data_IF_674818070566
#
_entry.id   IF_674818070566
#
_cell.length_a   1.000
_cell.length_b   1.000
_cell.length_c   1.000
_cell.angle_alpha   90.00
_cell.angle_beta   90.00
_cell.angle_gamma   90.00
#
_symmetry.space_group_name_H-M   'P 1'
#
loop_
_entity.id
_entity.type
_entity.pdbx_description
1 polymer ?
#
# COMPACT_ATOMS: atom_id res chain seq x y z
N UNK A 1 -3.85 40.63 41.27
CA UNK A 1 -2.68 40.31 42.25
C UNK A 1 -3.45 39.50 42.25
N UNK A 2 -2.13 38.02 42.13
CA UNK A 2 -1.66 36.48 42.66
C UNK A 2 -2.99 35.45 42.41
N UNK A 3 -2.37 34.69 41.49
CA UNK A 3 -1.38 33.50 41.82
C UNK A 3 -1.12 32.66 42.94
N UNK A 4 -1.66 32.02 43.55
CA UNK A 4 -1.88 29.98 42.91
C UNK A 4 -3.46 29.83 43.93
N UNK A 5 -3.59 29.03 43.59
CA UNK A 5 -3.66 27.32 42.63
C UNK A 5 -4.42 26.36 43.29
N UNK A 6 -4.54 25.16 42.94
CA UNK A 6 -3.94 24.27 41.76
C UNK A 6 -4.85 23.11 41.56
N UNK A 7 -5.08 22.15 40.38
CA UNK A 7 -5.58 21.24 40.21
C UNK A 7 -5.23 20.24 39.29
N UNK A 8 -5.61 18.65 39.71
CA UNK A 8 -4.40 17.78 39.64
C UNK A 8 -4.18 17.29 37.88
N UNK A 9 -2.98 16.21 37.97
CA UNK A 9 -3.33 15.94 36.51
C UNK A 9 -3.91 15.24 36.57
N UNK A 10 -4.24 15.56 35.02
CA UNK A 10 -5.00 13.89 34.25
C UNK A 10 -4.26 14.12 33.00
N UNK A 11 -3.44 13.58 33.03
CA UNK A 11 -2.18 13.51 31.62
C UNK A 11 -3.03 12.21 30.80
N UNK A 12 -3.92 12.91 29.92
CA UNK A 12 -5.11 12.31 29.21
C UNK A 12 -3.75 11.55 27.91
N UNK A 13 -3.23 10.59 28.37
CA UNK A 13 -3.17 9.93 27.20
C UNK A 13 -4.11 9.42 26.16
N UNK A 14 -4.52 10.15 25.34
CA UNK A 14 -5.21 9.70 24.00
C UNK A 14 -4.57 8.69 23.35
N UNK A 15 -4.66 7.47 23.70
CA UNK A 15 -4.40 6.50 22.97
C UNK A 15 -5.33 6.45 21.68
N UNK A 16 -5.23 7.14 20.73
CA UNK A 16 -6.12 7.02 19.51
C UNK A 16 -6.37 5.68 19.56
N UNK A 17 -7.41 4.31 19.51
CA UNK A 17 -7.69 3.03 19.18
C UNK A 17 -7.46 3.22 17.40
N UNK A 18 -6.15 2.53 17.35
CA UNK A 18 -6.25 2.29 15.79
C UNK A 18 -7.28 1.61 15.10
N UNK A 19 -8.32 2.12 14.84
CA UNK A 19 -9.61 1.66 14.15
C UNK A 19 -9.90 2.54 13.42
N UNK A 20 -9.64 3.07 12.29
CA UNK A 20 -9.43 3.73 11.12
C UNK A 20 -10.47 2.79 10.39
N UNK A 21 -12.10 2.25 10.80
CA UNK A 21 -12.44 1.74 9.12
C UNK A 21 -13.00 2.87 8.64
N UNK A 22 -12.82 3.03 7.74
CA UNK A 22 -12.66 3.39 6.26
C UNK A 22 -14.20 2.87 5.98
N UNK A 23 -15.29 3.74 6.46
CA UNK A 23 -16.52 3.02 5.93
C UNK A 23 -16.63 3.33 4.53
N UNK A 24 -17.10 2.92 3.17
CA UNK A 24 -17.68 3.26 1.89
C UNK A 24 -18.58 2.32 1.71
N UNK A 25 -19.88 2.88 2.17
CA UNK A 25 -20.89 2.05 1.77
C UNK A 25 -22.09 2.07 0.79
N UNK A 26 -21.38 2.37 -0.52
CA UNK A 26 -22.26 2.21 -2.07
C UNK A 26 -22.15 1.53 -2.75
N UNK A 27 -22.09 0.24 -2.50
CA UNK A 27 -22.53 -1.60 -3.48
C UNK A 27 -20.62 -1.44 -3.93
N UNK A 28 -20.01 -1.55 -3.17
CA UNK A 28 -18.33 -1.61 -3.82
C UNK A 28 -17.26 -2.10 -2.81
N UNK A 29 -16.36 -3.25 -2.75
CA UNK A 29 -15.34 -3.65 -2.51
C UNK A 29 -15.69 -3.89 -0.64
N UNK A 30 -16.22 -4.88 -0.38
CA UNK A 30 -15.77 -5.86 0.94
C UNK A 30 -13.88 -5.46 1.34
N UNK A 31 -13.67 -4.78 2.65
CA UNK A 31 -12.33 -5.42 3.07
C UNK A 31 -12.65 -6.80 3.78
N UNK A 32 -12.25 -7.45 3.10
CA UNK A 32 -12.03 -8.82 3.33
C UNK A 32 -11.59 -9.79 4.91
N UNK A 33 -11.50 -9.01 5.60
CA UNK A 33 -11.18 -9.36 7.18
C UNK A 33 -11.20 -10.98 7.25
N UNK A 34 -11.61 -11.40 6.59
CA UNK A 34 -11.46 -13.35 6.55
C UNK A 34 -10.96 -13.48 5.36
N UNK A 35 -10.21 -13.19 4.45
CA UNK A 35 -9.95 -13.77 3.11
C UNK A 35 -8.35 -13.92 3.36
N UNK A 36 -7.65 -14.72 2.58
CA UNK A 36 -5.97 -14.53 3.10
C UNK A 36 -5.69 -13.92 2.01
N UNK A 37 -6.04 -12.70 1.51
CA UNK A 37 -5.38 -11.51 0.62
C UNK A 37 -4.56 -10.73 1.47
N UNK A 38 -3.28 -11.08 0.98
CA UNK A 38 -2.16 -10.20 1.28
C UNK A 38 -1.89 -9.51 0.20
N UNK A 39 -1.27 -7.95 -0.24
CA UNK A 39 -0.78 -7.58 -1.51
C UNK A 39 0.29 -6.99 -1.27
N UNK A 40 0.93 -8.20 -0.41
CA UNK A 40 2.41 -7.99 -0.52
C UNK A 40 3.51 -8.09 -1.86
N UNK A 41 4.76 -7.21 -1.88
CA UNK A 41 5.45 -7.42 -3.08
C UNK A 41 6.83 -7.25 -2.85
N UNK A 42 8.23 -7.51 -3.47
CA UNK A 42 9.09 -7.49 -3.82
C UNK A 42 9.13 -5.90 -4.70
N UNK A 43 10.72 -5.43 -4.62
CA UNK A 43 11.14 -4.74 -5.41
C UNK A 43 12.69 -5.04 -5.95
N UNK A 44 13.04 -5.37 -7.06
CA UNK A 44 14.64 -5.50 -7.96
C UNK A 44 15.18 -4.31 -8.73
N UNK A 45 16.24 -3.84 -8.24
CA UNK A 45 16.41 -3.08 -9.23
C UNK A 45 17.76 -3.95 -10.55
N UNK A 46 16.82 -3.92 -11.56
CA UNK A 46 18.34 -4.24 -12.93
C UNK A 46 19.61 -3.07 -12.71
N UNK A 47 20.40 -3.39 -11.91
CA UNK A 47 21.83 -2.51 -11.86
C UNK A 47 22.02 -1.55 -11.24
N UNK A 48 22.77 -0.50 -11.46
CA UNK A 48 22.93 0.62 -10.86
C UNK A 48 21.69 1.40 -10.16
N UNK A 49 21.50 2.17 -9.26
CA UNK A 49 20.47 2.75 -8.97
C UNK A 49 20.70 4.30 -9.50
N UNK A 50 21.79 4.87 -9.22
CA UNK A 50 22.25 6.18 -9.57
C UNK A 50 22.94 7.03 -10.28
N UNK A 51 22.07 6.38 -11.63
CA UNK A 51 22.22 6.59 -13.32
C UNK A 51 19.92 6.48 -14.11
N UNK A 52 19.85 7.61 -14.64
CA UNK A 52 18.53 7.35 -14.73
C UNK A 52 18.93 6.97 -16.52
N UNK A 53 17.87 5.89 -17.16
CA UNK A 53 16.99 5.45 -16.89
C UNK A 53 16.88 4.00 -15.83
N UNK A 54 15.83 3.76 -14.58
CA UNK A 54 16.45 2.91 -13.70
C UNK A 54 15.52 1.85 -14.34
N UNK A 55 15.65 0.74 -14.16
CA UNK A 55 14.51 -0.42 -14.63
C UNK A 55 13.97 -1.42 -12.90
N UNK A 56 13.07 -1.53 -12.56
CA UNK A 56 12.99 -1.97 -11.30
C UNK A 56 11.82 -2.74 -12.05
N UNK A 57 11.88 -4.60 -11.36
CA UNK A 57 10.86 -5.37 -11.39
C UNK A 57 10.32 -5.44 -9.73
N UNK A 58 8.99 -5.62 -10.44
CA UNK A 58 8.23 -5.54 -9.44
C UNK A 58 7.45 -7.07 -9.43
N UNK A 59 7.45 -7.77 -8.10
CA UNK A 59 6.60 -9.09 -8.16
C UNK A 59 5.89 -9.46 -6.89
N UNK A 60 4.85 -9.89 -7.19
CA UNK A 60 3.95 -9.97 -6.31
C UNK A 60 4.15 -11.18 -5.03
N UNK A 61 4.25 -11.44 -4.09
CA UNK A 61 5.53 -12.11 -3.37
C UNK A 61 3.94 -12.79 -2.24
N UNK A 62 2.85 -12.57 -2.23
CA UNK A 62 1.64 -13.48 -2.02
C UNK A 62 1.31 -14.40 -2.22
N UNK A 63 0.63 -15.57 -1.35
CA UNK A 63 0.50 -16.60 -2.32
C UNK A 63 -0.44 -16.04 -3.26
N UNK A 64 -0.03 -17.09 -4.64
CA UNK A 64 -0.94 -16.99 -5.72
C UNK A 64 -2.62 -18.03 -5.72
N UNK A 65 -3.45 -17.58 -5.76
CA UNK A 65 -4.84 -17.89 -5.77
C UNK A 65 -5.33 -17.87 -7.62
N UNK A 66 -6.26 -18.75 -8.17
CA UNK A 66 -7.10 -18.67 -8.63
C UNK A 66 -8.08 -17.44 -9.04
N UNK A 67 -8.28 -16.51 -9.92
CA UNK A 67 -9.01 -15.38 -9.94
C UNK A 67 -8.40 -13.86 -8.97
N UNK A 68 -7.13 -14.20 -8.99
CA UNK A 68 -6.86 -12.79 -8.77
C UNK A 68 -5.99 -12.20 -9.64
N UNK A 69 -6.83 -10.82 -9.43
CA UNK A 69 -6.44 -9.82 -10.29
C UNK A 69 -5.30 -8.60 -9.47
N UNK A 70 -4.39 -8.08 -10.41
CA UNK A 70 -3.47 -6.69 -9.98
C UNK A 70 -3.52 -6.07 -10.59
N UNK A 71 -3.30 -5.09 -10.03
CA UNK A 71 -3.19 -3.91 -10.48
C UNK A 71 -2.17 -3.42 -9.50
N UNK A 72 -1.11 -2.36 -10.29
CA UNK A 72 0.34 -1.33 -10.13
C UNK A 72 -0.31 -0.32 -10.46
N UNK A 73 0.24 0.84 -9.21
CA UNK A 73 0.66 1.78 -9.72
C UNK A 73 1.94 2.33 -9.42
N UNK A 74 2.93 2.52 -10.20
CA UNK A 74 4.27 3.05 -9.98
C UNK A 74 4.57 4.95 -9.19
N UNK A 75 3.52 5.29 -9.05
CA UNK A 75 3.65 6.77 -8.11
C UNK A 75 4.32 7.49 -9.21
N UNK A 76 4.53 7.09 -10.71
CA UNK A 76 5.00 8.22 -11.72
C UNK A 76 4.39 8.06 -12.80
N UNK A 77 2.62 7.71 -12.59
CA UNK A 77 1.70 7.58 -13.75
C UNK A 77 1.89 5.98 -14.29
N UNK A 78 3.00 5.53 -14.42
CA UNK A 78 3.28 3.69 -14.79
C UNK A 78 1.97 3.44 -14.14
N UNK A 79 1.71 2.31 -14.99
CA UNK A 79 0.33 0.92 -13.94
C UNK A 79 0.90 -0.04 -15.03
N UNK A 80 0.69 -1.38 -13.88
CA UNK A 80 0.32 -3.04 -14.65
C UNK A 80 -0.54 -3.63 -14.63
N UNK A 81 -1.16 -4.66 -14.79
CA UNK A 81 -2.09 -5.36 -14.51
C UNK A 81 -1.79 -6.80 -14.36
N UNK A 82 -0.61 -6.93 -14.51
CA UNK A 82 0.62 -8.14 -14.59
C UNK A 82 0.98 -8.82 -12.94
N UNK A 83 0.74 -10.10 -12.47
CA UNK A 83 1.64 -10.26 -11.76
C UNK A 83 3.04 -9.75 -11.22
N UNK A 84 3.92 -10.07 -12.65
CA UNK A 84 5.31 -9.77 -11.95
C UNK A 84 5.07 -8.26 -13.38
N UNK A 85 5.70 -7.20 -13.13
CA UNK A 85 5.66 -6.56 -13.77
C UNK A 85 7.61 -5.74 -13.79
N UNK A 86 7.92 -5.18 -14.71
CA UNK A 86 9.34 -4.13 -15.04
C UNK A 86 8.57 -2.80 -15.24
N UNK A 87 9.40 -1.97 -14.86
CA UNK A 87 9.00 -0.29 -15.20
C UNK A 87 10.21 0.33 -14.99
N UNK A 88 10.34 1.65 -15.62
CA UNK A 88 11.41 1.82 -16.46
C UNK A 88 10.77 3.84 -15.68
N UNK A 89 11.85 4.06 -14.49
CA UNK A 89 11.93 5.04 -13.62
C UNK A 89 12.87 6.04 -15.09
N UNK A 90 12.79 7.21 -15.07
CA UNK A 90 13.10 8.45 -16.55
C UNK A 90 13.93 9.47 -15.59
N UNK A 91 13.39 9.48 -13.98
CA UNK A 91 13.76 10.37 -12.96
C UNK A 91 14.02 9.76 -12.02
N UNK A 92 15.23 10.88 -11.25
CA UNK A 92 15.83 10.72 -9.43
C UNK A 92 14.34 11.06 -8.71
N UNK A 93 13.72 10.46 -7.41
CA UNK A 93 13.56 10.81 -6.79
C UNK A 93 12.38 9.70 -5.78
N UNK A 94 11.75 10.12 -5.16
CA UNK A 94 10.89 8.98 -4.35
C UNK A 94 9.08 9.25 -4.61
N UNK A 95 9.12 7.57 -5.47
CA UNK A 95 8.21 7.28 -5.95
C UNK A 95 6.97 6.30 -5.05
N UNK A 96 5.99 6.55 -5.28
CA UNK A 96 5.51 5.77 -3.87
C UNK A 96 4.61 4.20 -4.69
N UNK A 97 5.12 3.72 -4.76
CA UNK A 97 5.12 2.24 -5.75
C UNK A 97 3.23 1.84 -5.04
N UNK A 98 2.38 1.14 -5.31
CA UNK A 98 0.85 0.65 -4.67
C UNK A 98 0.73 -0.22 -5.60
N UNK A 99 0.57 -1.50 -4.87
CA UNK A 99 -0.31 -2.86 -5.75
C UNK A 99 -1.66 -3.07 -4.77
N UNK A 100 -2.14 -3.01 -5.59
CA UNK A 100 -3.85 -3.85 -5.21
C UNK A 100 -3.70 -5.35 -5.86
N UNK A 101 -4.52 -5.63 -5.14
CA UNK A 101 -4.87 -7.43 -5.38
C UNK A 101 -6.80 -7.49 -5.24
N UNK A 102 -7.12 -8.02 -6.39
CA UNK A 102 -8.73 -8.20 -5.99
C UNK A 102 -8.81 -9.48 -6.34
N UNK A 103 -9.62 -9.82 -5.73
CA UNK A 103 -10.40 -11.54 -5.92
C UNK A 103 -11.58 -11.91 -5.48
N UNK A 104 -12.62 -12.61 -6.40
CA UNK A 104 -13.59 -13.05 -5.31
C UNK A 104 -13.68 -13.87 -4.89
N UNK A 105 -14.39 -13.80 -3.51
CA UNK A 105 -14.19 -14.89 -1.90
C UNK A 105 -15.58 -15.35 -2.02
N UNK A 106 -16.11 -16.17 -1.79
CA UNK A 106 -17.36 -16.88 -1.67
C UNK A 106 -18.63 -16.29 -2.08
N UNK A 107 -18.27 -15.23 -3.54
CA UNK A 107 -19.25 -14.50 -4.02
C UNK A 107 -19.04 -12.83 -3.76
N UNK A 108 -18.30 -12.54 -2.91
CA UNK A 108 -17.98 -10.95 -2.60
C UNK A 108 -16.77 -10.52 -3.19
N UNK A 109 -16.54 -9.60 -3.69
CA UNK A 109 -15.31 -9.20 -4.30
C UNK A 109 -14.85 -8.33 -3.08
N UNK A 110 -13.54 -8.98 -2.43
CA UNK A 110 -12.58 -8.68 -2.06
C UNK A 110 -10.63 -7.76 -2.91
N UNK A 111 -10.72 -6.98 -1.92
CA UNK A 111 -9.71 -6.12 -2.50
C UNK A 111 -8.48 -6.18 -1.25
N UNK A 112 -7.07 -6.13 -1.63
CA UNK A 112 -6.06 -5.48 -0.82
C UNK A 112 -5.26 -4.63 -1.31
N UNK A 113 -4.53 -3.90 -0.61
CA UNK A 113 -3.10 -3.07 -1.03
C UNK A 113 -2.28 -2.76 -0.37
N UNK A 114 -1.38 -2.62 -0.92
CA UNK A 114 -0.14 -2.29 0.07
C UNK A 114 0.85 -1.19 -0.66
N UNK A 115 1.50 -0.28 -0.15
CA UNK A 115 2.41 1.06 -0.57
C UNK A 115 3.80 0.76 0.03
N UNK A 116 4.88 0.83 -0.96
CA UNK A 116 5.97 0.80 -0.60
C UNK A 116 6.81 2.05 -1.61
N UNK A 117 7.31 2.68 -0.19
CA UNK A 117 8.45 3.90 -1.22
C UNK A 117 9.64 3.90 -1.98
N UNK A 118 9.72 3.63 -2.79
CA UNK A 118 10.86 3.24 -3.85
C UNK A 118 11.55 4.64 -4.18
N UNK A 119 12.56 4.64 -3.57
CA UNK A 119 13.86 6.02 -4.03
C UNK A 119 14.92 5.52 -4.99
N UNK A 120 14.84 6.82 -5.97
CA UNK A 120 16.22 6.07 -6.95
C UNK A 120 16.87 7.83 -6.81
N UNK A 121 17.94 7.81 -6.89
CA UNK A 121 19.05 8.21 -6.11
C UNK A 121 19.81 8.95 -7.47
#
# INVERSE_FOLDING_TARGET
>A
MGRKGVSLLFLIMLVVPALMSCDSSEKGIVDCAEAPINASFNMEFRGAQTSVPVVVDFTYAGKFEQGMEFSWDFGDGGTSKQQTASHVFQKKGTYRVVLYVTRDVSGERCSKSTAQDLVIE
#
